data_IF_117267980782
#
_entry.id   IF_117267980782
#
_cell.length_a   1.000
_cell.length_b   1.000
_cell.length_c   1.000
_cell.angle_alpha   90.00
_cell.angle_beta   90.00
_cell.angle_gamma   90.00
#
_symmetry.space_group_name_H-M   'P 1'
#
loop_
_entity.id
_entity.type
_entity.pdbx_description
1 polymer ?
#
# COMPACT_ATOMS: atom_id res chain seq x y z
N UNK A 1 8.59 -14.75 -14.18
CA UNK A 1 8.95 -14.41 -12.89
C UNK A 1 8.66 -13.36 -12.81
N UNK A 2 8.02 -12.71 -11.44
CA UNK A 2 7.60 -11.68 -10.61
C UNK A 2 8.40 -10.83 -10.88
N UNK A 3 7.54 -9.55 -11.28
CA UNK A 3 8.04 -8.52 -11.61
C UNK A 3 8.77 -7.50 -10.61
N UNK A 4 8.02 -7.69 -9.27
CA UNK A 4 8.42 -7.15 -8.35
C UNK A 4 8.97 -7.93 -7.07
N UNK A 5 10.16 -7.24 -6.33
CA UNK A 5 10.32 -8.34 -5.05
C UNK A 5 10.66 -7.74 -3.76
N UNK A 6 9.78 -6.26 -3.90
CA UNK A 6 9.43 -5.92 -2.20
C UNK A 6 8.00 -5.65 -2.41
N UNK A 7 7.33 -5.42 -1.13
CA UNK A 7 6.27 -4.59 -1.03
C UNK A 7 6.58 -3.09 -0.08
N UNK A 8 6.53 -2.34 -0.05
CA UNK A 8 7.24 -1.25 0.41
C UNK A 8 6.15 -0.80 1.35
N UNK A 9 6.21 0.12 2.63
CA UNK A 9 5.07 -0.04 3.64
C UNK A 9 5.88 1.80 4.15
N UNK A 10 5.01 2.87 3.92
CA UNK A 10 5.07 3.90 4.78
C UNK A 10 4.89 3.59 6.13
N UNK A 11 5.73 3.65 7.48
CA UNK A 11 5.26 3.93 8.54
C UNK A 11 5.56 5.32 9.72
N UNK A 12 5.63 5.99 8.96
CA UNK A 12 6.33 7.56 9.05
C UNK A 12 5.28 7.63 10.61
N UNK A 13 5.58 8.26 11.68
CA UNK A 13 4.76 9.04 12.45
C UNK A 13 5.38 10.43 13.46
N UNK A 14 4.43 10.98 13.22
CA UNK A 14 4.85 12.40 13.71
C UNK A 14 4.08 12.39 15.22
N UNK A 15 4.95 13.20 16.02
CA UNK A 15 4.31 13.78 17.13
C UNK A 15 3.61 14.62 17.16
N UNK A 16 2.40 14.76 17.79
CA UNK A 16 1.46 15.77 17.88
C UNK A 16 0.46 15.81 16.56
N UNK A 17 -0.76 16.24 16.42
CA UNK A 17 -1.40 16.69 15.40
C UNK A 17 -1.80 17.64 14.61
N UNK A 18 -0.23 17.74 14.08
CA UNK A 18 0.26 18.82 13.16
C UNK A 18 0.08 18.84 11.88
N UNK A 19 0.46 17.58 11.69
CA UNK A 19 0.72 16.99 10.40
C UNK A 19 0.58 15.61 10.22
N UNK A 20 -0.66 15.33 8.93
CA UNK A 20 -0.81 14.03 8.98
C UNK A 20 0.61 13.16 8.37
N UNK A 21 -0.03 12.10 9.13
CA UNK A 21 1.47 10.80 9.09
C UNK A 21 0.95 9.42 8.50
N UNK A 22 1.62 8.41 7.83
CA UNK A 22 0.78 7.33 7.58
C UNK A 22 0.46 6.16 9.11
N UNK A 23 1.72 6.33 9.61
CA UNK A 23 1.81 5.80 11.12
C UNK A 23 0.51 6.44 12.05
N UNK A 24 0.12 7.75 11.76
CA UNK A 24 -1.27 7.99 12.56
C UNK A 24 -2.47 7.40 12.18
N UNK A 25 -2.62 7.50 10.61
CA UNK A 25 -3.39 7.13 9.60
C UNK A 25 -3.33 5.08 9.98
N UNK A 26 -2.97 4.38 11.06
CA UNK A 26 -3.07 3.01 11.18
C UNK A 26 -2.37 2.35 10.43
N UNK A 27 -0.64 3.21 9.79
CA UNK A 27 0.46 2.26 8.62
C UNK A 27 0.91 1.29 9.54
N UNK A 28 1.14 1.31 11.01
CA UNK A 28 2.17 0.83 11.71
C UNK A 28 0.95 -1.01 12.24
N UNK A 29 -0.49 -0.62 12.22
CA UNK A 29 -0.74 -1.55 12.77
C UNK A 29 -1.33 -2.95 11.14
N UNK A 30 -0.77 -2.64 9.90
CA UNK A 30 -0.37 -3.06 8.47
C UNK A 30 0.44 -3.82 8.57
N UNK A 31 1.70 -3.92 9.39
CA UNK A 31 2.76 -4.39 9.32
C UNK A 31 2.84 -6.24 9.58
N UNK A 32 2.82 -6.57 11.00
CA UNK A 32 2.22 -8.14 11.02
C UNK A 32 1.31 -8.74 10.38
N UNK A 33 0.04 -8.63 10.05
CA UNK A 33 -0.76 -9.00 9.00
C UNK A 33 -0.31 -9.29 7.40
N UNK A 34 0.93 -8.06 7.11
CA UNK A 34 1.44 -8.20 5.56
C UNK A 34 2.24 -9.28 5.59
N UNK A 35 3.04 -8.87 7.03
CA UNK A 35 4.42 -9.86 6.95
C UNK A 35 3.40 -11.56 7.38
N UNK A 36 2.58 -11.66 8.12
CA UNK A 36 1.94 -12.75 8.19
C UNK A 36 1.88 -12.99 6.60
N UNK A 37 0.80 -12.61 5.97
CA UNK A 37 0.07 -13.07 4.87
C UNK A 37 1.30 -13.17 3.36
N UNK A 38 2.14 -12.41 3.43
CA UNK A 38 3.60 -12.37 2.23
C UNK A 38 3.97 -13.63 2.58
N UNK A 39 4.51 -14.12 3.96
CA UNK A 39 5.33 -15.36 4.63
C UNK A 39 4.53 -16.82 4.61
N UNK A 40 2.94 -16.51 4.73
CA UNK A 40 2.41 -18.02 4.04
C UNK A 40 1.77 -17.89 2.76
N UNK A 41 1.82 -17.13 1.53
CA UNK A 41 1.57 -17.27 0.70
C UNK A 41 2.55 -17.62 -0.74
N UNK A 42 2.40 -17.50 -1.69
CA UNK A 42 3.42 -17.97 -3.14
C UNK A 42 3.98 -16.41 -3.97
N UNK A 43 3.91 -15.55 -2.98
CA UNK A 43 4.48 -13.97 -3.31
C UNK A 43 6.03 -14.18 -2.91
N UNK A 44 7.19 -14.45 -3.91
CA UNK A 44 8.57 -14.28 -3.55
C UNK A 44 8.68 -12.53 -2.83
N UNK A 45 7.85 -11.80 -2.28
CA UNK A 45 7.69 -10.45 -2.25
C UNK A 45 8.23 -10.12 -0.65
N UNK A 46 9.32 -9.50 -0.21
CA UNK A 46 9.66 -9.13 1.53
C UNK A 46 8.84 -7.48 1.61
N UNK A 47 8.31 -7.50 2.58
CA UNK A 47 7.79 -6.47 3.38
C UNK A 47 9.10 -5.33 3.66
N UNK A 48 9.14 -3.95 3.40
CA UNK A 48 10.29 -3.17 3.64
C UNK A 48 9.37 -2.14 4.15
N UNK A 49 9.44 -1.56 5.57
CA UNK A 49 9.09 -0.45 6.33
C UNK A 49 10.12 0.71 5.82
N UNK A 50 9.61 2.07 5.73
CA UNK A 50 10.14 3.06 5.31
C UNK A 50 9.77 4.40 5.91
N UNK A 51 10.44 5.44 6.14
CA UNK A 51 9.70 6.68 7.32
C UNK A 51 8.78 7.25 6.43
N UNK A 52 9.10 7.68 5.50
CA UNK A 52 8.57 8.79 4.66
C UNK A 52 8.16 8.77 3.14
N UNK A 53 7.36 8.55 2.41
CA UNK A 53 6.62 8.86 0.91
C UNK A 53 5.88 10.08 0.53
N UNK A 54 6.33 11.15 1.23
CA UNK A 54 5.63 12.25 1.01
C UNK A 54 4.18 12.74 0.91
N UNK A 55 3.37 11.39 0.32
CA UNK A 55 2.06 11.59 0.28
C UNK A 55 1.02 11.71 1.73
N UNK A 56 0.87 11.70 2.53
CA UNK A 56 0.64 11.38 4.23
C UNK A 56 -0.90 12.12 4.58
N UNK A 57 -1.22 12.79 2.82
CA UNK A 57 -2.56 13.32 2.97
C UNK A 57 -3.56 12.26 2.64
N UNK A 58 -3.07 11.33 1.87
CA UNK A 58 -3.60 10.30 1.47
C UNK A 58 -3.31 8.69 1.61
N UNK A 59 -2.13 8.57 2.97
CA UNK A 59 -1.82 7.64 3.24
C UNK A 59 -2.83 6.93 3.61
N UNK A 60 -2.40 5.82 4.57
CA UNK A 60 -0.98 4.81 4.45
C UNK A 60 -0.99 4.44 2.91
N UNK A 61 0.68 4.40 2.72
CA UNK A 61 0.83 4.14 1.35
C UNK A 61 1.84 3.01 1.66
N UNK A 62 1.75 1.97 0.68
CA UNK A 62 2.36 0.75 0.03
C UNK A 62 2.41 1.24 -1.78
N UNK A 63 4.02 0.37 -2.10
CA UNK A 63 4.53 0.76 -3.33
C UNK A 63 5.21 -0.98 -3.67
N UNK A 64 5.09 -1.06 -4.62
CA UNK A 64 5.39 -1.87 -5.18
C UNK A 64 7.04 -1.38 -6.14
N UNK A 65 8.20 -2.77 -5.64
CA UNK A 65 9.60 -2.43 -5.98
C UNK A 65 9.65 -3.65 -6.87
N UNK A 66 10.87 -3.17 -7.75
CA UNK A 66 11.13 -1.88 -8.21
C UNK A 66 9.80 -0.91 -9.10
N UNK A 67 9.89 0.13 -9.23
CA UNK A 67 9.08 0.85 -9.79
C UNK A 67 7.76 0.41 -9.97
N UNK A 68 7.05 -0.42 -9.18
CA UNK A 68 5.82 -0.70 -9.19
C UNK A 68 4.29 0.29 -8.54
N UNK A 69 3.12 0.50 -8.95
CA UNK A 69 2.26 1.39 -8.52
C UNK A 69 2.21 1.49 -6.78
N UNK A 70 1.97 2.75 -6.60
CA UNK A 70 1.78 2.99 -5.29
C UNK A 70 0.37 2.49 -4.93
N UNK A 71 0.24 2.04 -4.10
CA UNK A 71 -1.31 1.58 -3.05
C UNK A 71 -1.54 3.09 -2.42
N UNK A 72 -2.34 3.72 -2.39
CA UNK A 72 -3.02 4.85 -1.42
C UNK A 72 -4.17 4.20 -0.36
N UNK A 73 -4.03 5.36 0.74
CA UNK A 73 -5.11 4.91 1.49
C UNK A 73 -5.42 3.20 2.57
N UNK A 74 -4.66 2.33 1.97
CA UNK A 74 -5.03 1.25 2.27
C UNK A 74 -5.09 0.91 3.87
N UNK A 75 -6.11 0.33 4.19
CA UNK A 75 -6.54 0.03 5.66
C UNK A 75 -6.37 -1.59 5.80
N UNK A 76 -6.87 -2.32 6.90
CA UNK A 76 -6.32 -3.16 7.50
C UNK A 76 -7.39 -3.86 6.85
N UNK A 77 -8.64 -3.94 6.87
CA UNK A 77 -9.66 -4.85 5.92
C UNK A 77 -9.21 -5.31 4.39
N UNK A 78 -8.38 -4.10 3.71
CA UNK A 78 -7.70 -4.39 2.45
C UNK A 78 -6.98 -5.93 2.25
N UNK A 79 -5.87 -5.80 3.00
CA UNK A 79 -4.88 -6.94 3.34
C UNK A 79 -5.19 -7.88 2.92
N UNK A 80 -6.31 -9.08 2.98
CA UNK A 80 -6.56 -10.16 2.33
C UNK A 80 -7.02 -9.89 0.76
N UNK A 81 -7.45 -9.08 0.40
CA UNK A 81 -7.91 -8.66 -0.54
C UNK A 81 -6.41 -8.16 -1.60
N UNK A 82 -5.64 -7.23 -0.99
CA UNK A 82 -4.02 -6.73 -1.37
C UNK A 82 -3.41 -8.43 -1.36
N UNK A 83 -2.92 -9.26 -0.52
CA UNK A 83 -2.49 -10.73 -0.96
C UNK A 83 -2.82 -11.34 -2.08
N UNK A 84 -4.40 -11.67 -2.08
CA UNK A 84 -4.53 -12.33 -2.85
C UNK A 84 -4.31 -11.82 -3.95
N UNK A 85 -4.47 -10.55 -4.30
CA UNK A 85 -3.95 -10.14 -5.96
C UNK A 85 -2.70 -9.95 -5.99
N UNK A 86 -1.73 -9.79 -5.21
CA UNK A 86 -0.55 -10.15 -5.39
C UNK A 86 0.16 -11.28 -6.02
N UNK A 87 -0.68 -12.72 -5.09
CA UNK A 87 -0.28 -14.24 -5.20
C UNK A 87 -0.93 -14.28 -6.69
N UNK A 88 -1.75 -13.33 -7.57
CA UNK A 88 -2.79 -14.00 -8.28
C UNK A 88 -1.25 -12.83 -10.09
N UNK A 89 -0.54 -12.17 -9.30
CA UNK A 89 -0.19 -11.44 -9.73
C UNK A 89 -0.73 -9.85 -11.08
N UNK A 90 -2.09 -9.64 -10.09
CA UNK A 90 -2.99 -8.88 -10.68
C UNK A 90 -2.55 -7.35 -10.22
N UNK A 91 -1.21 -7.48 -10.69
CA UNK A 91 -0.81 -5.98 -10.11
C UNK A 91 -1.84 -4.30 -10.83
N UNK A 92 -2.24 -4.51 -11.89
CA UNK A 92 -2.77 -3.34 -12.76
C UNK A 92 -4.30 -3.63 -11.74
N UNK A 93 -4.79 -4.23 -11.20
CA UNK A 93 -6.18 -4.22 -10.59
C UNK A 93 -5.94 -3.81 -9.01
N UNK A 94 -4.59 -3.75 -8.32
CA UNK A 94 -4.32 -3.18 -7.49
C UNK A 94 -4.30 -1.82 -8.02
N UNK A 95 -3.37 -1.25 -8.16
CA UNK A 95 -3.08 -0.44 -8.94
C UNK A 95 -4.67 0.50 -8.97
N UNK A 96 -5.50 0.20 -9.76
CA UNK A 96 -6.65 0.65 -9.95
C UNK A 96 -7.41 0.36 -8.89
N UNK A 97 -7.69 -0.22 -7.67
CA UNK A 97 -8.59 -0.51 -6.27
C UNK A 97 -7.99 0.75 -5.39
N UNK A 98 -6.32 1.12 -6.05
CA UNK A 98 -6.20 2.09 -5.19
C UNK A 98 -5.10 2.87 -5.18
N UNK A 99 -5.47 3.30 -6.17
CA UNK A 99 -5.38 4.80 -7.11
C UNK A 99 -5.36 6.14 -6.75
N UNK A 100 -4.40 7.35 -6.75
CA UNK A 100 -4.59 8.68 -6.47
C UNK A 100 -5.74 8.95 -6.30
N UNK A 101 -6.02 8.94 -5.29
CA UNK A 101 -7.70 10.29 -5.47
C UNK A 101 -7.69 11.31 -6.56
N UNK A 102 -6.49 11.98 -6.71
CA UNK A 102 -6.57 13.01 -7.86
C UNK A 102 -6.59 12.46 -8.86
N UNK A 103 -6.71 11.00 -9.11
CA UNK A 103 -6.45 10.49 -10.86
C UNK A 103 -7.98 10.12 -11.21
N UNK A 104 -8.76 10.14 -10.24
CA UNK A 104 -10.69 9.57 -10.13
C UNK A 104 -11.23 10.36 -10.95
N UNK A 105 -10.71 11.76 -11.29
CA UNK A 105 -11.43 12.56 -11.86
C UNK A 105 -11.60 12.36 -13.69
N UNK A 106 -12.40 11.87 -14.14
CA UNK A 106 -13.56 11.94 -15.31
C UNK A 106 -14.06 10.51 -15.87
N UNK A 107 -15.22 10.53 -14.33
CA UNK A 107 -16.29 9.16 -15.49
C UNK A 107 -17.62 10.18 -14.28
N UNK A 108 -18.54 10.32 -15.24
CA UNK A 108 -20.13 11.03 -14.87
C UNK A 108 -20.12 12.28 -14.80
N UNK A 109 -20.23 13.10 -16.25
CA UNK A 109 -21.12 13.98 -16.49
C UNK A 109 -21.46 13.57 -17.96
N UNK A 110 -23.10 13.10 -17.93
CA UNK A 110 -23.38 12.96 -19.03
C UNK A 110 -25.07 13.15 -18.70
#
# INVERSE_FOLDING_TARGET
>A
MKPYTKLRLCINWRAGDVLPSCGQNGSRGLIDPLEKGLAAGTSDLELETVHCMGKCHIGPILQLIPQGPMLFGVQENDIDTILDLLEKGRYEDLANRFAEPSTTKKAEVS
#
